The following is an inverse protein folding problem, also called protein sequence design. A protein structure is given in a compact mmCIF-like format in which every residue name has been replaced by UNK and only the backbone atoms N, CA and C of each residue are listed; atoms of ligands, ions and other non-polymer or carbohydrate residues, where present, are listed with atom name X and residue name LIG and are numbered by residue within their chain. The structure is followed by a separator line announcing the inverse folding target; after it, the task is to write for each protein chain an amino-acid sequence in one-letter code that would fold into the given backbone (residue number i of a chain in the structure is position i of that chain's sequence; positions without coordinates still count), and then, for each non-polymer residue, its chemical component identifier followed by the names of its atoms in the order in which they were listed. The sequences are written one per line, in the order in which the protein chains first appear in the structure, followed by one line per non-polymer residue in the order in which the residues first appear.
data_IF_534974151716
#
_entry.id   IF_534974151716
#
_cell.length_a   1.000
_cell.length_b   1.000
_cell.length_c   1.000
_cell.angle_alpha   90.00
_cell.angle_beta   90.00
_cell.angle_gamma   90.00
#
_symmetry.space_group_name_H-M   'P 1'
#
loop_
_entity.id
_entity.type
_entity.pdbx_description
1 polymer ?
#
# COMPACT_ATOMS: atom_id res chain seq x y z
N UNK A 1 48.27 -22.65 -2.35
CA UNK A 1 47.96 -20.80 -2.15
C UNK A 1 47.70 -20.91 -3.83
N UNK A 2 46.53 -20.48 -3.35
CA UNK A 2 45.50 -19.55 -3.51
C UNK A 2 44.46 -19.23 -4.50
N UNK A 3 44.03 -19.69 -4.64
CA UNK A 3 42.72 -19.50 -5.72
C UNK A 3 42.11 -18.16 -5.22
N UNK A 4 41.96 -17.19 -6.07
CA UNK A 4 41.14 -16.17 -6.11
C UNK A 4 40.29 -16.54 -7.70
N UNK A 5 39.01 -16.58 -7.10
CA UNK A 5 38.20 -16.87 -8.01
C UNK A 5 37.20 -15.18 -8.38
N UNK A 6 37.36 -14.28 -9.06
CA UNK A 6 36.31 -12.87 -9.51
C UNK A 6 35.24 -13.59 -9.90
N UNK A 7 34.52 -13.59 -9.27
CA UNK A 7 32.96 -13.24 -9.46
C UNK A 7 32.42 -12.00 -9.71
N UNK A 8 32.28 -12.11 -11.24
CA UNK A 8 31.79 -10.75 -11.96
C UNK A 8 30.14 -11.05 -11.85
N UNK A 9 29.76 -10.22 -10.96
CA UNK A 9 28.31 -9.87 -10.33
C UNK A 9 27.96 -8.92 -11.96
N UNK A 10 27.41 -9.50 -12.72
CA UNK A 10 26.74 -9.08 -14.22
C UNK A 10 25.09 -8.30 -13.63
N UNK A 11 25.06 -6.53 -13.21
CA UNK A 11 24.28 -6.30 -12.90
C UNK A 11 23.05 -6.29 -14.14
N UNK A 12 21.71 -6.96 -13.65
CA UNK A 12 20.49 -7.25 -14.86
C UNK A 12 20.46 -5.81 -15.03
N UNK A 13 20.58 -5.16 -15.69
CA UNK A 13 19.95 -3.64 -16.00
C UNK A 13 19.01 -4.30 -17.63
N UNK A 14 18.03 -5.08 -16.94
CA UNK A 14 17.22 -5.50 -18.24
C UNK A 14 15.91 -4.37 -18.16
N UNK A 15 15.99 -3.67 -19.45
CA UNK A 15 14.42 -2.95 -19.88
C UNK A 15 12.94 -3.79 -18.96
N UNK A 16 12.45 -2.24 -18.47
CA UNK A 16 11.03 -2.93 -18.14
C UNK A 16 10.06 -2.78 -19.27
N UNK A 17 10.32 -3.35 -20.22
CA UNK A 17 9.26 -3.57 -21.42
C UNK A 17 8.09 -4.44 -20.66
N UNK A 18 7.40 -3.17 -20.52
CA UNK A 18 5.53 -3.76 -19.76
C UNK A 18 5.39 -5.06 -21.14
N UNK A 19 5.43 -5.88 -21.11
CA UNK A 19 4.39 -7.03 -21.57
C UNK A 19 3.27 -7.06 -20.96
N UNK A 20 2.52 -6.38 -21.99
CA UNK A 20 0.78 -6.60 -21.42
C UNK A 20 0.66 -8.11 -20.77
N UNK A 21 0.15 -8.17 -20.38
CA UNK A 21 -0.64 -8.95 -19.39
C UNK A 21 -1.80 -9.37 -20.60
N UNK A 22 -1.21 -10.52 -21.60
CA UNK A 22 -2.26 -10.92 -22.58
C UNK A 22 -3.34 -11.93 -21.51
N UNK A 23 -4.41 -11.50 -20.89
CA UNK A 23 -5.33 -12.34 -20.71
C UNK A 23 -6.03 -12.99 -21.75
N UNK A 24 -5.13 -14.26 -22.48
CA UNK A 24 -6.28 -14.62 -23.27
C UNK A 24 -6.94 -15.71 -23.03
N UNK A 25 -7.91 -15.60 -22.73
CA UNK A 25 -9.67 -15.91 -21.99
C UNK A 25 -10.50 -15.92 -23.05
N UNK A 26 -10.20 -14.96 -23.82
CA UNK A 26 -11.54 -15.29 -25.57
C UNK A 26 -11.10 -15.27 -26.47
N UNK A 27 -11.33 -16.88 -26.71
CA UNK A 27 -10.75 -17.41 -27.80
C UNK A 27 -12.03 -18.59 -28.13
N UNK A 28 -13.85 -18.14 -28.33
CA UNK A 28 -14.83 -18.81 -28.43
C UNK A 28 -15.76 -18.08 -28.53
N UNK A 29 -15.78 -17.18 -29.36
CA UNK A 29 -17.02 -16.63 -30.66
C UNK A 29 -16.43 -15.66 -31.87
N UNK A 30 -16.05 -16.28 -33.09
CA UNK A 30 -16.29 -15.85 -34.29
C UNK A 30 -16.99 -16.69 -35.18
N UNK A 31 -17.82 -16.28 -35.76
CA UNK A 31 -18.62 -16.94 -36.94
C UNK A 31 -18.87 -15.90 -37.93
N UNK A 32 -18.06 -15.06 -38.86
CA UNK A 32 -18.20 -14.62 -40.16
C UNK A 32 -18.47 -13.07 -40.46
N UNK A 33 -17.27 -13.01 -41.00
CA UNK A 33 -16.78 -11.89 -42.25
C UNK A 33 -17.73 -10.76 -42.23
N UNK A 34 -17.53 -9.89 -42.69
CA UNK A 34 -17.17 -9.05 -44.13
C UNK A 34 -17.17 -7.54 -43.95
N UNK A 35 -15.63 -7.44 -44.85
CA UNK A 35 -15.52 -5.84 -45.03
C UNK A 35 -14.64 -4.66 -44.43
N UNK A 36 -14.03 -3.98 -44.60
CA UNK A 36 -13.10 -3.47 -44.14
C UNK A 36 -13.84 -1.51 -44.55
N UNK A 37 -13.50 -1.14 -43.40
CA UNK A 37 -13.48 0.47 -43.38
C UNK A 37 -12.58 1.35 -41.94
N UNK A 38 -11.60 1.81 -42.44
CA UNK A 38 -10.90 3.01 -40.91
C UNK A 38 -11.57 3.93 -40.30
N UNK A 39 -12.61 3.84 -39.22
CA UNK A 39 -12.43 4.20 -38.27
C UNK A 39 -13.25 4.28 -36.95
N UNK A 40 -12.20 3.40 -35.94
CA UNK A 40 -13.20 2.75 -34.41
C UNK A 40 -12.37 3.53 -33.75
N UNK A 41 -12.13 4.34 -33.18
CA UNK A 41 -12.13 5.62 -32.22
C UNK A 41 -12.97 5.53 -31.11
N UNK A 42 -14.94 5.22 -31.35
CA UNK A 42 -15.81 6.16 -31.01
C UNK A 42 -16.97 5.19 -30.70
N UNK A 43 -16.50 3.70 -31.02
CA UNK A 43 -18.13 3.08 -30.42
C UNK A 43 -17.77 1.52 -29.43
N UNK A 44 -17.43 2.51 -28.16
CA UNK A 44 -17.54 2.03 -26.64
C UNK A 44 -18.20 2.40 -25.28
N UNK A 45 -19.21 4.13 -26.35
CA UNK A 45 -19.79 5.24 -25.17
C UNK A 45 -21.09 4.54 -25.41
N UNK A 46 -21.50 3.58 -25.57
CA UNK A 46 -23.15 3.24 -24.83
C UNK A 46 -22.97 2.32 -24.12
N UNK A 47 -23.14 2.50 -22.73
CA UNK A 47 -24.31 2.34 -21.66
C UNK A 47 -23.47 3.21 -20.62
N UNK A 48 -24.11 4.11 -21.00
CA UNK A 48 -24.39 4.96 -19.36
C UNK A 48 -25.26 4.65 -18.10
N UNK A 49 -24.75 3.33 -17.50
CA UNK A 49 -24.97 2.76 -16.54
C UNK A 49 -24.09 3.74 -15.34
N UNK A 50 -24.08 4.27 -14.87
CA UNK A 50 -23.03 4.61 -13.63
C UNK A 50 -23.29 3.89 -13.10
N UNK A 51 -21.74 3.23 -12.69
CA UNK A 51 -21.15 2.23 -11.92
C UNK A 51 -22.22 2.71 -10.54
N UNK A 52 -22.68 1.64 -10.19
CA UNK A 52 -23.75 1.86 -8.83
C UNK A 52 -22.69 1.89 -7.63
N UNK A 53 -22.62 2.60 -6.70
CA UNK A 53 -21.82 2.43 -5.56
C UNK A 53 -23.00 1.22 -4.80
N UNK A 54 -22.25 0.52 -4.13
CA UNK A 54 -23.49 -0.79 -3.40
C UNK A 54 -22.92 -0.09 -1.99
N UNK A 55 -23.98 0.64 -1.04
CA UNK A 55 -24.74 0.58 0.40
C UNK A 55 -24.67 -0.55 1.63
N UNK A 56 -24.41 -0.75 2.31
CA UNK A 56 -24.18 -1.46 3.37
C UNK A 56 -25.40 -2.35 3.71
N UNK A 57 -26.98 -1.22 3.44
CA UNK A 57 -28.00 -2.07 3.28
C UNK A 57 -28.49 -2.76 1.88
N UNK A 58 -27.75 -2.72 1.13
CA UNK A 58 -27.81 -3.72 -0.14
C UNK A 58 -26.77 -5.02 -0.28
N UNK A 59 -25.82 -4.61 0.76
CA UNK A 59 -25.00 -5.81 0.95
C UNK A 59 -25.66 -6.79 1.58
N UNK A 60 -26.25 -6.11 2.82
CA UNK A 60 -26.93 -7.13 3.76
C UNK A 60 -28.12 -7.80 3.32
N UNK A 61 -28.61 -7.42 2.13
CA UNK A 61 -29.45 -8.08 1.26
C UNK A 61 -28.90 -8.77 0.16
N UNK A 62 -27.56 -9.53 0.20
CA UNK A 62 -26.70 -10.26 -0.45
C UNK A 62 -26.92 -9.36 -1.87
N UNK A 63 -26.29 -8.61 -2.09
CA UNK A 63 -25.65 -7.84 -2.85
C UNK A 63 -24.52 -7.89 -2.82
N UNK A 64 -23.37 -8.41 -3.69
CA UNK A 64 -21.74 -8.10 -3.39
C UNK A 64 -21.62 -7.00 -3.46
N UNK A 65 -20.58 -7.42 -2.29
CA UNK A 65 -19.81 -5.20 -2.07
C UNK A 65 -19.24 -4.75 -3.04
N UNK A 66 -18.68 -5.22 -3.96
CA UNK A 66 -18.20 -4.71 -5.31
C UNK A 66 -19.09 -4.55 -6.28
N UNK A 67 -20.46 -4.77 -5.92
CA UNK A 67 -21.79 -4.75 -7.05
C UNK A 67 -21.65 -6.07 -7.94
N UNK A 68 -20.76 -6.65 -8.19
CA UNK A 68 -20.83 -8.08 -9.57
C UNK A 68 -22.02 -8.57 -8.72
N UNK A 69 -22.34 -8.49 -10.47
CA UNK A 69 -23.44 -9.60 -10.86
C UNK A 69 -23.84 -10.59 -11.02
N UNK A 70 -23.19 -11.81 -10.04
CA UNK A 70 -23.15 -12.88 -10.10
C UNK A 70 -24.20 -13.95 -10.12
N UNK A 71 -25.59 -13.40 -10.27
CA UNK A 71 -26.72 -13.96 -10.96
C UNK A 71 -26.90 -13.43 -12.28
N UNK A 72 -25.79 -12.77 -13.40
CA UNK A 72 -26.00 -12.85 -14.20
C UNK A 72 -24.89 -13.41 -15.00
N UNK A 73 -23.78 -13.77 -14.25
CA UNK A 73 -22.53 -14.48 -14.99
C UNK A 73 -22.76 -16.10 -15.17
N UNK A 74 -22.24 -16.01 -15.88
CA UNK A 74 -21.81 -18.45 -16.46
C UNK A 74 -21.01 -18.86 -14.75
N UNK A 75 -20.69 -18.07 -13.82
CA UNK A 75 -19.70 -18.77 -12.60
C UNK A 75 -20.42 -17.90 -11.90
N UNK A 76 -20.12 -18.89 -10.13
CA UNK A 76 -20.65 -18.04 -9.23
C UNK A 76 -19.06 -17.58 -8.70
N UNK A 77 -19.79 -17.06 -7.48
CA UNK A 77 -18.46 -16.19 -6.65
C UNK A 77 -17.78 -17.31 -6.34
N UNK A 78 -17.96 -18.11 -5.59
CA UNK A 78 -17.51 -19.43 -5.45
C UNK A 78 -16.40 -19.92 -5.96
N UNK A 79 -17.00 -20.43 -7.02
CA UNK A 79 -16.19 -20.72 -8.64
C UNK A 79 -14.75 -20.25 -9.34
N UNK A 80 -15.73 -18.87 -9.14
CA UNK A 80 -14.53 -17.94 -9.34
C UNK A 80 -13.17 -17.29 -8.27
N UNK A 81 -13.76 -17.48 -6.98
CA UNK A 81 -12.57 -17.50 -6.18
C UNK A 81 -11.66 -18.46 -5.80
N UNK A 82 -12.30 -20.03 -6.33
CA UNK A 82 -11.15 -20.90 -6.27
C UNK A 82 -10.53 -20.78 -7.63
N UNK A 83 -10.42 -20.78 -8.98
CA UNK A 83 -10.73 -20.66 -9.95
C UNK A 83 -9.09 -19.54 -10.14
N UNK A 84 -9.55 -18.00 -9.37
CA UNK A 84 -8.55 -17.19 -8.95
C UNK A 84 -7.98 -17.41 -7.97
N UNK A 85 -7.63 -18.71 -7.07
CA UNK A 85 -6.76 -19.05 -6.25
C UNK A 85 -5.70 -19.81 -6.70
N UNK A 86 -6.47 -20.91 -7.42
CA UNK A 86 -5.42 -21.95 -8.33
C UNK A 86 -4.39 -20.99 -9.15
N UNK A 87 -4.87 -20.03 -10.00
CA UNK A 87 -4.73 -19.27 -11.44
C UNK A 87 -3.81 -18.80 -10.96
N UNK A 88 -3.63 -17.75 -10.20
CA UNK A 88 -2.80 -16.46 -9.35
C UNK A 88 -1.43 -17.09 -9.40
N UNK A 89 -0.53 -16.28 -10.17
CA UNK A 89 1.02 -16.94 -10.25
C UNK A 89 1.37 -15.45 -9.26
N UNK A 90 1.94 -16.17 -8.26
CA UNK A 90 2.92 -15.21 -7.07
C UNK A 90 4.53 -14.99 -8.53
N UNK A 91 4.70 -13.61 -8.28
CA UNK A 91 6.17 -13.68 -8.30
C UNK A 91 6.69 -13.82 -6.95
N UNK A 92 8.00 -13.78 -7.09
CA UNK A 92 8.59 -14.68 -6.22
C UNK A 92 9.84 -14.46 -6.27
N UNK A 93 11.14 -13.71 -5.40
CA UNK A 93 12.99 -13.34 -6.01
C UNK A 93 13.37 -14.33 -5.29
N UNK A 94 13.00 -15.55 -4.25
CA UNK A 94 13.48 -16.56 -3.68
C UNK A 94 12.90 -17.46 -3.91
N UNK A 95 12.75 -19.12 -4.46
CA UNK A 95 12.05 -19.67 -5.45
C UNK A 95 11.32 -20.52 -4.57
N UNK A 96 10.09 -20.97 -3.96
CA UNK A 96 9.34 -21.58 -3.30
C UNK A 96 9.41 -21.05 -1.53
N UNK A 97 9.94 -19.42 -1.62
CA UNK A 97 9.63 -18.68 -0.25
C UNK A 97 8.22 -19.25 0.45
N UNK A 98 7.61 -19.05 -0.27
CA UNK A 98 5.93 -18.98 0.54
C UNK A 98 5.70 -20.11 1.11
N UNK A 99 6.52 -21.30 0.32
CA UNK A 99 5.96 -22.89 0.99
C UNK A 99 6.71 -23.17 2.23
N UNK A 100 7.62 -22.47 1.94
CA UNK A 100 8.72 -22.83 3.20
C UNK A 100 8.35 -22.15 4.36
N UNK A 101 7.92 -20.59 4.19
CA UNK A 101 7.41 -19.91 5.06
C UNK A 101 5.94 -20.50 6.04
N UNK A 102 5.69 -20.88 5.08
CA UNK A 102 4.06 -21.47 5.60
C UNK A 102 3.83 -22.43 7.00
N UNK A 103 5.21 -23.39 6.86
CA UNK A 103 5.11 -23.77 8.28
C UNK A 103 5.65 -23.24 9.41
N UNK A 104 5.98 -21.83 9.29
CA UNK A 104 6.63 -21.34 11.05
C UNK A 104 4.64 -20.15 11.26
N UNK A 105 4.08 -20.40 10.53
CA UNK A 105 2.94 -19.55 10.39
C UNK A 105 1.70 -19.88 11.49
N UNK A 106 1.16 -19.07 12.46
CA UNK A 106 0.48 -19.34 13.45
C UNK A 106 -0.69 -19.21 12.57
N UNK A 107 -1.76 -20.51 13.34
CA UNK A 107 -3.23 -20.64 12.91
C UNK A 107 -4.07 -19.75 13.74
N UNK A 108 -4.90 -19.04 12.74
CA UNK A 108 -6.09 -18.15 13.29
C UNK A 108 -7.14 -18.46 13.28
N UNK A 109 -8.24 -18.43 13.92
CA UNK A 109 -9.51 -18.49 13.54
C UNK A 109 -10.15 -16.58 12.81
N UNK A 110 -10.47 -17.40 11.69
CA UNK A 110 -11.24 -16.40 11.09
C UNK A 110 -12.73 -15.84 10.87
N UNK A 111 -13.43 -16.10 12.46
CA UNK A 111 -14.52 -16.04 12.54
C UNK A 111 -14.69 -14.44 13.18
N UNK A 112 -13.80 -14.10 13.37
CA UNK A 112 -13.93 -12.43 14.09
C UNK A 112 -14.42 -11.38 12.68
N UNK A 113 -15.13 -10.21 13.73
CA UNK A 113 -15.77 -9.29 12.88
C UNK A 113 -15.55 -7.77 13.21
N UNK A 114 -14.49 -6.93 13.13
CA UNK A 114 -13.59 -6.24 13.73
C UNK A 114 -14.55 -4.35 12.96
N UNK A 115 -14.63 -4.36 11.95
CA UNK A 115 -14.82 -3.91 11.33
C UNK A 115 -15.96 -4.42 9.67
N UNK A 116 -17.47 -3.52 9.61
CA UNK A 116 -18.58 -3.96 9.19
C UNK A 116 -18.48 -2.97 7.84
N UNK A 117 -18.83 -3.57 6.62
CA UNK A 117 -18.62 -2.91 5.49
C UNK A 117 -19.79 -1.96 5.26
N UNK A 118 -19.13 -0.31 5.09
CA UNK A 118 -20.10 0.45 5.04
C UNK A 118 -20.78 0.92 3.74
N UNK A 119 -19.97 1.30 2.57
CA UNK A 119 -19.98 1.59 1.73
C UNK A 119 -18.84 1.32 0.25
N UNK A 120 -18.80 0.80 -0.93
CA UNK A 120 -18.33 0.73 -1.86
C UNK A 120 -18.38 1.65 -2.67
N UNK A 121 -17.46 2.97 -3.04
CA UNK A 121 -17.75 3.84 -4.12
C UNK A 121 -17.26 3.90 -5.28
N UNK A 122 -17.56 3.95 -6.09
CA UNK A 122 -17.33 3.28 -7.56
C UNK A 122 -16.84 4.47 -8.64
N UNK A 123 -17.51 5.81 -7.90
CA UNK A 123 -17.22 6.91 -8.59
C UNK A 123 -16.12 7.33 -8.46
N UNK A 124 -15.19 6.64 -7.24
CA UNK A 124 -13.31 7.12 -7.13
C UNK A 124 -12.71 5.47 -7.07
N UNK A 125 -11.83 5.84 -8.13
CA UNK A 125 -10.73 4.49 -8.60
C UNK A 125 -9.84 5.15 -8.68
N UNK A 126 -8.66 4.08 -7.30
CA UNK A 126 -7.56 4.12 -7.15
C UNK A 126 -6.93 3.45 -8.87
N UNK A 127 -5.46 4.01 -8.83
CA UNK A 127 -5.06 3.93 -9.86
C UNK A 127 -3.43 3.40 -9.43
N UNK A 128 -2.85 2.15 -9.83
CA UNK A 128 -1.75 1.77 -9.52
C UNK A 128 -0.96 1.40 -10.58
N UNK A 129 0.16 1.52 -10.63
CA UNK A 129 1.59 1.33 -11.90
C UNK A 129 2.44 0.48 -11.47
N UNK A 130 2.66 0.28 -10.45
CA UNK A 130 3.98 -1.20 -10.05
C UNK A 130 3.40 -1.65 -9.25
N UNK A 131 3.75 -3.19 -9.49
CA UNK A 131 3.19 -3.89 -9.55
C UNK A 131 3.56 -4.80 -7.70
N UNK A 132 4.31 -3.83 -7.16
CA UNK A 132 4.66 -3.84 -5.84
C UNK A 132 4.27 -3.10 -4.42
N UNK A 133 4.48 -1.92 -5.19
CA UNK A 133 4.56 -0.78 -4.22
C UNK A 133 2.52 -0.34 -4.10
N UNK A 134 2.10 -0.16 -2.74
CA UNK A 134 0.64 -0.27 -2.21
C UNK A 134 0.60 0.87 -1.63
N UNK A 135 1.07 2.13 -1.52
CA UNK A 135 1.40 3.17 -0.34
C UNK A 135 -0.08 4.57 -1.10
N UNK A 136 -1.04 4.23 -1.36
CA UNK A 136 -1.40 4.94 -3.18
C UNK A 136 -2.93 5.39 -2.07
N UNK A 137 -3.08 5.13 -0.71
CA UNK A 137 -4.73 5.39 -0.06
C UNK A 137 -3.97 6.04 1.49
N UNK A 138 -4.47 7.01 1.78
CA UNK A 138 -4.68 7.73 2.98
C UNK A 138 -5.89 7.91 3.74
N UNK A 139 -6.16 7.87 4.63
CA UNK A 139 -7.23 8.25 5.66
C UNK A 139 -6.76 9.82 6.33
N UNK A 140 -7.71 10.48 6.67
CA UNK A 140 -7.20 11.96 7.39
C UNK A 140 -8.14 12.30 8.27
N UNK A 141 -8.85 11.46 8.16
CA UNK A 141 -10.58 11.63 9.03
C UNK A 141 -11.49 10.00 9.01
N UNK A 142 -12.16 9.53 9.93
CA UNK A 142 -12.87 8.88 9.51
C UNK A 142 -14.05 8.65 8.07
N UNK A 143 -13.82 9.56 7.51
CA UNK A 143 -15.01 10.57 6.60
C UNK A 143 -13.55 10.93 5.41
N UNK A 144 -12.32 11.67 5.47
CA UNK A 144 -11.66 12.25 4.32
C UNK A 144 -10.39 11.53 4.23
N UNK A 145 -10.64 11.07 2.77
CA UNK A 145 -9.50 10.20 2.52
C UNK A 145 -8.52 10.66 0.90
N UNK A 146 -7.17 10.45 1.12
CA UNK A 146 -6.68 10.89 -0.15
C UNK A 146 -6.41 9.70 -0.98
N UNK A 147 -6.17 9.81 -2.24
CA UNK A 147 -5.90 8.41 -3.60
C UNK A 147 -5.24 9.14 -4.34
N UNK A 148 -4.53 8.00 -5.07
CA UNK A 148 -3.69 8.52 -6.50
C UNK A 148 -5.24 7.79 -7.40
N UNK A 149 -5.45 8.56 -8.44
CA UNK A 149 -6.53 8.54 -9.59
C UNK A 149 -5.95 9.01 -10.54
N UNK A 150 -5.06 8.29 -11.59
CA UNK A 150 -4.29 8.64 -12.17
C UNK A 150 -3.12 9.38 -12.05
N UNK A 151 -3.30 10.62 -12.89
CA UNK A 151 -2.50 11.44 -12.32
C UNK A 151 -2.61 12.59 -11.22
N UNK A 152 -3.75 12.26 -10.64
CA UNK A 152 -4.11 13.21 -9.96
C UNK A 152 -4.34 12.53 -8.03
N UNK A 153 -4.14 13.11 -7.59
CA UNK A 153 -4.74 13.05 -6.08
C UNK A 153 -6.01 13.72 -5.60
N UNK A 154 -6.36 12.60 -5.25
CA UNK A 154 -8.61 13.12 -4.68
C UNK A 154 -8.50 13.08 -3.71
N UNK A 155 -8.97 14.01 -3.14
CA UNK A 155 -9.89 13.82 -1.56
C UNK A 155 -10.90 13.61 -1.78
N UNK A 156 -11.24 12.39 -1.26
CA UNK A 156 -12.61 11.65 -0.97
C UNK A 156 -13.26 12.09 0.50
N UNK A 157 -14.47 12.42 0.26
CA UNK A 157 -15.09 12.62 1.81
C UNK A 157 -16.39 11.74 1.52
N UNK A 158 -16.58 11.20 2.40
CA UNK A 158 -17.26 10.12 2.89
C UNK A 158 -18.95 10.52 3.05
N UNK A 159 -18.67 11.29 3.98
CA UNK A 159 -19.97 12.10 4.72
C UNK A 159 -20.29 13.10 3.42
N UNK A 160 -19.85 13.80 2.54
CA UNK A 160 -20.52 14.51 1.89
C UNK A 160 -20.86 13.97 0.36
N UNK A 161 -20.06 12.81 0.40
CA UNK A 161 -20.26 11.87 -1.04
C UNK A 161 -19.67 12.59 -2.38
N UNK A 162 -18.59 13.20 -2.02
CA UNK A 162 -17.89 14.33 -3.14
C UNK A 162 -16.33 14.08 -3.33
N UNK A 163 -16.04 14.08 -4.11
CA UNK A 163 -14.58 14.42 -4.74
C UNK A 163 -13.93 15.62 -5.01
N UNK A 164 -12.88 15.97 -4.69
CA UNK A 164 -11.95 16.59 -4.81
C UNK A 164 -10.61 16.99 -5.77
N UNK A 165 -10.28 17.41 -6.91
CA UNK A 165 -8.70 17.29 -6.93
C UNK A 165 -7.59 18.27 -6.03
N UNK A 166 -7.12 17.52 -5.67
CA UNK A 166 -5.84 18.37 -4.38
C UNK A 166 -4.74 18.47 -5.30
N UNK A 167 -4.30 17.39 -6.26
CA UNK A 167 -3.31 17.74 -6.82
C UNK A 167 -2.96 16.82 -7.82
N UNK A 168 -2.63 17.80 -9.28
CA UNK A 168 -2.58 17.21 -10.50
C UNK A 168 -1.68 17.20 -11.07
N UNK A 169 -0.47 15.70 -11.26
CA UNK A 169 0.80 15.87 -11.61
C UNK A 169 0.79 15.27 -13.23
N UNK A 170 -0.19 15.19 -14.22
CA UNK A 170 -0.18 15.20 -15.16
C UNK A 170 0.82 16.45 -16.29
N UNK A 171 0.12 17.55 -15.56
CA UNK A 171 0.87 18.72 -16.22
C UNK A 171 1.88 18.90 -15.51
N UNK A 172 2.95 20.31 -15.66
CA UNK A 172 3.99 20.51 -14.64
C UNK A 172 3.61 21.44 -13.78
N UNK A 173 4.07 20.79 -12.43
CA UNK A 173 4.18 20.91 -11.13
C UNK A 173 5.28 21.51 -10.46
N UNK A 174 5.55 23.06 -10.30
CA UNK A 174 6.38 23.81 -9.27
C UNK A 174 6.29 24.44 -8.29
N UNK A 175 7.05 24.11 -7.30
CA UNK A 175 6.81 24.84 -5.93
C UNK A 175 6.38 26.18 -5.82
N UNK A 176 5.61 26.87 -5.43
CA UNK A 176 5.28 28.36 -5.24
C UNK A 176 5.46 29.39 -4.32
N UNK A 177 6.66 28.39 -3.19
CA UNK A 177 7.77 28.69 -2.44
C UNK A 177 8.73 28.56 -2.83
N UNK A 178 9.90 29.63 -2.05
CA UNK A 178 11.27 29.09 -2.59
C UNK A 178 11.78 28.89 -0.90
N UNK A 179 12.20 27.70 -1.22
CA UNK A 179 12.92 27.11 0.03
C UNK A 179 13.96 26.61 -0.08
N UNK A 180 15.46 26.40 0.52
CA UNK A 180 16.88 26.14 0.16
C UNK A 180 16.76 24.71 -0.65
N UNK A 181 16.13 24.18 -0.06
CA UNK A 181 16.21 22.24 -1.17
C UNK A 181 15.19 22.38 -2.25
N UNK A 182 14.76 23.25 -2.29
CA UNK A 182 13.79 23.40 -2.88
C UNK A 182 14.36 22.88 -4.68
N UNK A 183 14.07 22.43 -5.69
CA UNK A 183 13.75 22.08 -6.90
C UNK A 183 12.83 22.70 -7.68
N UNK A 184 13.26 24.35 -7.80
CA UNK A 184 12.54 25.26 -8.80
C UNK A 184 11.68 24.93 -9.94
N UNK A 185 12.39 24.07 -10.96
CA UNK A 185 11.93 24.29 -11.74
C UNK A 185 10.52 23.43 -11.81
N UNK A 186 10.60 22.44 -10.77
CA UNK A 186 9.67 21.38 -10.69
C UNK A 186 9.30 20.00 -11.53
N UNK A 187 8.65 19.39 -11.77
CA UNK A 187 8.50 18.00 -12.50
C UNK A 187 7.13 18.17 -13.42
N UNK A 188 7.45 17.21 -14.67
CA UNK A 188 6.03 17.38 -15.27
C UNK A 188 5.36 15.28 -15.27
N UNK A 189 4.33 14.92 -16.07
CA UNK A 189 3.74 14.38 -15.97
C UNK A 189 5.24 12.93 -14.78
N UNK A 190 4.38 12.95 -13.36
CA UNK A 190 5.27 12.49 -12.50
C UNK A 190 4.28 11.26 -12.62
N UNK A 191 4.79 10.23 -12.79
CA UNK A 191 4.36 9.11 -11.91
C UNK A 191 4.25 8.97 -10.94
N UNK A 192 3.33 8.97 -9.73
CA UNK A 192 3.24 8.88 -8.83
C UNK A 192 3.21 7.17 -7.94
N UNK A 193 4.35 6.92 -7.41
CA UNK A 193 4.92 5.17 -6.31
C UNK A 193 4.44 5.53 -5.39
N UNK A 194 4.09 6.32 -4.57
CA UNK A 194 3.90 6.63 -3.12
C UNK A 194 3.13 7.62 -2.73
N UNK A 195 1.99 7.73 -1.68
CA UNK A 195 1.37 9.07 -1.15
C UNK A 195 1.10 8.95 0.36
N UNK A 196 1.64 9.83 1.00
CA UNK A 196 1.08 9.85 2.26
C UNK A 196 0.67 11.27 2.82
N UNK A 197 -0.36 11.67 3.66
CA UNK A 197 -1.31 12.74 4.00
C UNK A 197 -1.32 12.31 5.41
N UNK A 198 -0.57 13.27 6.17
CA UNK A 198 -0.43 13.28 7.93
C UNK A 198 -0.07 15.23 8.36
N UNK A 199 -0.76 15.51 9.33
CA UNK A 199 -0.92 16.71 10.04
C UNK A 199 -0.73 18.44 8.84
N UNK A 200 -1.82 17.47 7.66
CA UNK A 200 -2.02 18.58 6.86
C UNK A 200 -1.26 18.66 5.55
N UNK A 201 0.27 17.74 5.93
CA UNK A 201 1.00 17.99 4.68
C UNK A 201 0.99 16.42 3.94
N UNK A 202 0.23 16.89 2.57
CA UNK A 202 0.53 15.52 1.58
C UNK A 202 2.16 15.90 0.92
N UNK A 203 2.85 14.11 1.10
CA UNK A 203 3.67 14.07 0.19
C UNK A 203 3.53 12.61 -0.58
N UNK A 204 3.88 13.38 -2.67
CA UNK A 204 3.98 12.47 -2.93
C UNK A 204 5.30 12.27 -4.08
N UNK A 205 5.55 10.91 -3.89
CA UNK A 205 6.29 10.07 -3.97
C UNK A 205 7.27 9.79 -5.86
N UNK A 206 7.87 9.56 -6.42
CA UNK A 206 7.52 9.56 -7.71
C UNK A 206 8.67 8.02 -8.55
N UNK A 207 8.47 7.79 -9.52
CA UNK A 207 9.56 7.07 -10.02
C UNK A 207 11.07 7.43 -10.51
N UNK A 208 10.64 8.20 -10.80
CA UNK A 208 11.88 9.12 -11.22
C UNK A 208 12.82 9.50 -9.53
N UNK A 209 12.29 9.32 -8.51
CA UNK A 209 13.26 9.80 -7.29
C UNK A 209 12.40 11.45 -7.32
N UNK A 210 11.39 11.73 -7.72
CA UNK A 210 10.71 12.74 -7.30
C UNK A 210 9.74 12.61 -5.88
N UNK A 211 9.52 14.23 -5.06
CA UNK A 211 9.27 14.44 -4.27
C UNK A 211 8.63 15.51 -4.10
N UNK A 212 7.35 15.61 -4.20
CA UNK A 212 6.10 16.24 -4.43
C UNK A 212 5.51 16.89 -2.55
N UNK A 213 5.83 17.66 -2.57
CA UNK A 213 5.07 18.42 -1.08
C UNK A 213 3.90 19.57 -1.20
N UNK A 214 2.73 19.03 -0.44
CA UNK A 214 1.68 20.44 -0.59
C UNK A 214 0.77 20.26 0.48
N UNK A 215 1.14 21.41 1.11
CA UNK A 215 0.01 21.53 2.69
C UNK A 215 -1.32 21.76 2.06
N UNK A 216 -2.62 20.94 2.24
CA UNK A 216 -3.59 20.76 2.40
C UNK A 216 -4.37 22.18 2.74
N UNK A 217 -3.92 23.08 3.63
CA UNK A 217 -4.37 24.56 4.12
C UNK A 217 -3.68 25.54 3.18
N UNK A 218 -2.91 25.19 2.17
CA UNK A 218 -2.30 26.39 1.50
C UNK A 218 -2.41 26.16 -0.05
N UNK A 219 -2.54 27.09 -0.97
CA UNK A 219 -2.70 26.96 -2.28
C UNK A 219 -1.14 26.69 -2.74
N UNK A 220 -1.42 25.62 -4.31
CA UNK A 220 -0.20 25.24 -4.39
C UNK A 220 0.82 24.09 -4.09
N UNK A 221 1.75 24.20 -4.55
CA UNK A 221 3.00 23.09 -3.87
C UNK A 221 3.54 23.23 -3.55
N UNK A 222 4.34 23.52 -1.97
CA UNK A 222 5.18 24.16 -1.55
C UNK A 222 6.73 23.99 -1.19
N UNK A 223 6.98 22.53 -1.88
CA UNK A 223 8.31 22.08 -1.83
C UNK A 223 8.12 21.07 -2.96
N UNK A 224 9.60 21.06 -3.84
CA UNK A 224 9.47 19.69 -4.96
C UNK A 224 11.37 19.41 -4.44
N UNK A 225 11.45 18.56 -4.66
CA UNK A 225 12.83 17.61 -4.29
C UNK A 225 13.21 16.45 -5.13
N UNK A 226 14.21 15.88 -5.39
CA UNK A 226 14.67 14.56 -5.93
C UNK A 226 15.50 14.06 -5.26
N UNK A 227 15.17 13.09 -4.87
CA UNK A 227 16.19 12.24 -4.34
C UNK A 227 17.52 11.56 -4.95
N UNK A 228 17.40 11.16 -5.56
CA UNK A 228 18.60 11.05 -6.65
C UNK A 228 18.01 11.15 -7.94
N UNK A 229 19.51 10.98 -9.16
CA UNK A 229 19.16 10.92 -10.32
C UNK A 229 19.51 9.97 -11.45
N UNK A 230 20.02 8.77 -10.61
CA UNK A 230 20.16 7.59 -10.97
C UNK A 230 19.02 7.31 -12.09
N UNK A 231 19.30 5.77 -12.93
CA UNK A 231 17.95 5.65 -13.10
C UNK A 231 17.36 4.90 -12.33
N UNK A 232 18.05 3.92 -11.09
CA UNK A 232 16.75 3.09 -10.23
C UNK A 232 16.47 4.04 -9.20
N UNK A 233 15.68 5.15 -9.47
CA UNK A 233 15.46 6.41 -8.64
C UNK A 233 13.80 5.85 -7.58
N UNK A 234 13.25 5.53 -8.03
CA UNK A 234 11.76 5.15 -7.76
C UNK A 234 12.01 5.63 -5.75
N UNK A 235 11.05 6.25 -5.27
CA UNK A 235 10.41 6.42 -4.42
C UNK A 235 9.60 5.32 -3.58
N UNK A 236 10.10 3.97 -3.21
CA UNK A 236 8.95 3.10 -2.72
C UNK A 236 8.16 3.55 -1.80
N UNK A 237 8.67 4.10 -0.70
CA UNK A 237 7.52 4.53 0.14
C UNK A 237 7.92 5.93 0.88
N UNK A 238 6.86 6.69 1.49
CA UNK A 238 7.17 7.82 2.56
C UNK A 238 6.48 7.65 3.65
N UNK A 239 6.94 8.30 4.74
CA UNK A 239 6.03 8.57 5.94
C UNK A 239 6.29 9.43 6.61
N UNK A 240 5.53 10.39 7.29
CA UNK A 240 5.66 11.60 7.61
C UNK A 240 5.58 11.48 9.42
N UNK A 241 6.38 11.97 9.96
CA UNK A 241 6.13 12.21 11.49
C UNK A 241 6.62 13.28 12.21
N UNK A 242 6.39 13.45 13.50
CA UNK A 242 7.13 14.66 13.95
C UNK A 242 8.12 14.39 15.04
N UNK A 243 9.29 14.93 15.09
CA UNK A 243 10.23 14.74 16.05
C UNK A 243 10.01 15.00 17.14
N UNK A 244 10.48 14.53 18.31
CA UNK A 244 10.20 15.11 20.04
C UNK A 244 10.33 16.05 20.13
N UNK A 245 10.84 17.25 19.07
CA UNK A 245 10.38 18.40 19.29
C UNK A 245 9.12 18.88 18.79
N UNK A 246 8.52 18.39 17.82
CA UNK A 246 7.38 18.63 17.45
C UNK A 246 7.61 18.73 15.76
N UNK A 247 8.75 19.05 15.58
CA UNK A 247 9.32 19.37 14.18
C UNK A 247 8.80 18.29 13.47
N UNK A 248 8.18 18.97 12.25
CA UNK A 248 6.97 17.91 10.91
C UNK A 248 8.64 17.99 10.05
N UNK A 249 8.42 15.80 9.94
CA UNK A 249 9.43 15.28 8.99
C UNK A 249 8.77 14.55 8.10
N UNK A 250 9.96 14.11 7.28
CA UNK A 250 9.11 12.67 6.64
C UNK A 250 10.06 11.76 6.03
N UNK A 251 10.50 10.48 6.19
CA UNK A 251 11.30 9.61 5.50
C UNK A 251 10.90 9.24 4.02
N UNK A 252 11.90 9.29 3.50
CA UNK A 252 11.41 8.97 2.09
C UNK A 252 12.55 7.19 1.88
N UNK A 253 12.04 6.13 1.41
CA UNK A 253 13.00 4.91 1.00
C UNK A 253 12.66 4.56 0.00
N UNK A 254 13.96 4.67 -0.83
CA UNK A 254 14.21 4.62 -2.47
C UNK A 254 15.26 3.42 -2.59
N UNK A 255 14.99 3.04 -4.06
CA UNK A 255 15.60 1.81 -4.99
C UNK A 255 17.17 2.01 -4.74
N UNK A 256 17.65 3.02 -4.38
CA UNK A 256 18.73 3.95 -4.78
C UNK A 256 19.84 2.83 -3.60
N UNK A 257 19.20 2.14 -2.51
CA UNK A 257 19.43 2.15 -1.49
C UNK A 257 19.87 2.92 -0.17
N UNK A 258 18.74 4.43 -0.42
CA UNK A 258 18.52 5.63 0.26
C UNK A 258 17.64 5.07 1.32
N UNK A 259 17.66 5.64 2.41
CA UNK A 259 16.97 6.66 3.42
C UNK A 259 17.06 7.91 3.85
N UNK A 260 16.25 8.78 3.26
CA UNK A 260 16.43 10.00 3.46
C UNK A 260 15.26 10.91 4.69
N UNK A 261 15.49 11.45 5.43
CA UNK A 261 14.81 12.55 6.72
C UNK A 261 14.69 13.41 5.73
N UNK A 262 13.82 14.26 5.89
CA UNK A 262 13.55 16.10 5.14
C UNK A 262 13.12 16.51 6.40
N UNK A 263 13.56 17.48 6.83
CA UNK A 263 12.88 18.33 7.85
C UNK A 263 12.19 19.50 7.15
N UNK A 264 10.54 19.43 7.35
CA UNK A 264 10.00 20.31 6.98
C UNK A 264 9.89 21.85 7.53
N UNK A 265 10.07 22.13 8.62
CA UNK A 265 10.16 23.44 8.96
C UNK A 265 11.58 24.21 7.85
N UNK A 266 12.62 23.52 7.83
CA UNK A 266 14.16 24.10 6.91
C UNK A 266 13.75 23.33 5.42
N UNK A 267 12.66 23.12 5.25
CA UNK A 267 12.26 22.24 3.91
C UNK A 267 13.69 21.91 3.05
N UNK A 268 14.27 21.13 4.12
CA UNK A 268 15.87 20.30 3.50
C UNK A 268 15.87 18.88 3.87
N UNK A 269 17.16 18.43 2.73
CA UNK A 269 17.61 17.18 3.69
C UNK A 269 17.90 17.30 5.16
N UNK A 270 18.12 16.55 6.02
CA UNK A 270 18.81 16.43 7.22
C UNK A 270 19.13 15.12 7.55
N UNK A 271 18.88 14.05 6.90
CA UNK A 271 19.81 12.79 7.20
C UNK A 271 19.64 12.22 5.46
N UNK A 272 20.65 11.29 5.26
CA UNK A 272 20.98 10.46 4.48
C UNK A 272 21.11 9.18 4.78
N UNK A 273 20.95 7.78 4.79
CA UNK A 273 21.14 6.83 5.32
C UNK A 273 21.58 5.74 3.94
N UNK A 274 22.34 5.20 3.59
CA UNK A 274 22.60 3.97 2.60
C UNK A 274 22.89 2.53 3.33
N UNK A 275 22.02 1.70 2.91
CA UNK A 275 22.16 0.16 3.11
C UNK A 275 22.43 -0.91 1.94
N UNK A 276 22.87 -1.76 1.87
CA UNK A 276 23.75 -2.88 0.65
C UNK A 276 22.38 -3.00 -0.02
N UNK A 277 21.15 -2.85 -0.15
CA UNK A 277 20.07 -3.10 -0.75
C UNK A 277 18.95 -2.08 -1.14
N UNK A 278 18.55 -2.22 -2.32
CA UNK A 278 17.13 -1.27 -2.77
C UNK A 278 16.22 -1.27 -1.37
N UNK A 279 15.62 -0.16 -0.85
CA UNK A 279 15.02 0.10 0.38
C UNK A 279 13.87 -0.05 0.24
N UNK A 280 12.61 -0.80 0.40
CA UNK A 280 11.46 -0.51 0.06
C UNK A 280 10.32 -0.35 1.06
N UNK A 281 10.81 -0.41 2.16
CA UNK A 281 9.96 0.65 3.13
C UNK A 281 10.88 1.18 4.07
N UNK A 282 10.93 1.85 5.29
CA UNK A 282 11.45 2.37 6.29
C UNK A 282 10.22 3.05 7.08
N UNK A 283 9.69 2.62 8.18
CA UNK A 283 9.61 2.78 9.29
C UNK A 283 10.09 3.47 11.04
N UNK A 284 9.53 4.27 11.08
CA UNK A 284 10.04 4.77 12.23
C UNK A 284 9.47 4.57 13.73
N UNK A 285 9.94 4.11 14.46
CA UNK A 285 9.45 3.84 16.03
C UNK A 285 8.35 5.10 16.99
N UNK A 286 7.49 5.15 17.51
CA UNK A 286 6.25 5.89 17.81
C UNK A 286 7.16 7.18 18.10
N UNK A 287 8.75 6.39 19.49
CA UNK A 287 9.99 7.86 20.18
C UNK A 287 10.75 8.33 19.19
N UNK A 288 11.05 7.78 18.27
CA UNK A 288 11.38 8.50 16.76
C UNK A 288 12.89 7.85 16.94
N UNK A 289 13.17 6.89 17.95
CA UNK A 289 14.72 6.22 18.30
C UNK A 289 15.05 5.38 17.49
N UNK A 290 14.08 4.36 16.81
CA UNK A 290 14.56 3.04 16.37
C UNK A 290 13.95 3.14 14.55
N UNK A 291 14.37 2.44 13.48
CA UNK A 291 13.86 2.65 11.83
C UNK A 291 14.11 1.27 11.81
N UNK A 292 12.51 0.85 11.30
CA UNK A 292 12.64 -0.68 11.07
C UNK A 292 12.67 -0.57 9.25
N UNK A 293 14.28 -0.98 8.75
CA UNK A 293 14.63 -0.89 7.35
C UNK A 293 13.75 -2.36 6.62
N UNK A 294 13.34 -2.24 5.71
CA UNK A 294 12.96 -3.34 4.72
C UNK A 294 13.04 -3.25 3.26
N UNK A 295 13.50 -4.12 2.43
CA UNK A 295 13.73 -4.26 1.33
C UNK A 295 14.13 -5.37 0.60
N UNK A 296 15.21 -5.49 -0.56
CA UNK A 296 15.69 -6.14 -1.35
C UNK A 296 16.67 -7.71 -0.86
N UNK A 297 16.05 -7.57 0.37
CA UNK A 297 16.98 -8.81 1.01
C UNK A 297 15.99 -9.79 1.49
N UNK A 298 16.31 -11.00 2.29
CA UNK A 298 15.58 -11.95 3.49
C UNK A 298 15.48 -11.27 4.61
N UNK A 299 16.90 -10.48 4.73
CA UNK A 299 16.48 -9.80 6.37
C UNK A 299 16.42 -8.60 5.97
N UNK A 300 15.35 -7.90 7.17
CA UNK A 300 15.33 -6.55 7.75
C UNK A 300 16.15 -6.44 8.64
N UNK A 301 16.30 -5.04 8.48
CA UNK A 301 17.15 -4.22 9.86
C UNK A 301 16.59 -3.40 10.68
N UNK A 302 16.97 -3.72 12.19
CA UNK A 302 16.26 -2.61 12.79
C UNK A 302 17.77 -1.48 12.98
N UNK A 303 17.75 -0.23 13.05
CA UNK A 303 18.48 0.46 13.34
C UNK A 303 18.69 1.76 13.85
N UNK A 304 19.77 2.54 14.81
CA UNK A 304 19.38 3.83 15.39
C UNK A 304 18.84 4.80 14.31
N UNK A 305 18.13 5.64 14.42
CA UNK A 305 17.44 6.75 13.63
C UNK A 305 18.48 7.91 13.56
N UNK A 306 19.29 8.16 14.53
CA UNK A 306 20.11 9.18 14.62
C UNK A 306 21.48 9.18 13.75
N UNK A 307 22.19 7.94 13.85
CA UNK A 307 23.12 7.46 12.85
C UNK A 307 23.61 6.17 12.07
N UNK A 308 22.01 5.37 11.89
CA UNK A 308 22.02 4.21 10.71
C UNK A 308 22.60 2.55 12.04
N UNK A 309 23.15 3.23 13.06
CA UNK A 309 23.56 1.99 13.29
C UNK A 309 22.96 0.98 13.54
N UNK A 310 23.37 -0.14 13.43
CA UNK A 310 22.29 -1.72 13.60
C UNK A 310 22.45 -1.89 14.84
N UNK A 311 21.40 -2.06 15.34
CA UNK A 311 20.58 -2.16 16.66
C UNK A 311 20.55 -3.90 16.60
N UNK A 312 20.16 -4.87 15.28
CA UNK A 312 19.45 -5.81 14.72
C UNK A 312 19.22 -6.63 14.04
N UNK A 313 19.76 -7.18 12.80
CA UNK A 313 19.06 -7.80 11.85
C UNK A 313 17.88 -8.66 12.35
N UNK A 314 16.87 -8.36 11.41
CA UNK A 314 15.38 -9.21 11.25
C UNK A 314 15.45 -10.52 10.31
N UNK A 315 15.92 -11.26 11.10
CA UNK A 315 16.20 -12.65 10.21
C UNK A 315 14.77 -13.90 10.73
N UNK A 316 14.54 -14.62 9.55
CA UNK A 316 13.42 -15.06 9.31
C UNK A 316 12.36 -15.06 8.35
N UNK A 317 12.32 -14.71 7.26
CA UNK A 317 11.50 -14.14 6.20
C UNK A 317 12.66 -14.90 4.90
N UNK A 318 12.01 -15.35 4.24
CA UNK A 318 12.05 -16.07 3.36
C UNK A 318 12.73 -15.52 1.93
N UNK A 319 12.17 -14.10 1.66
CA UNK A 319 12.01 -13.36 0.48
C UNK A 319 11.94 -11.80 0.82
N UNK A 320 11.99 -10.98 0.11
CA UNK A 320 11.97 -9.49 -0.04
C UNK A 320 11.06 -8.92 0.74
N UNK A 321 10.93 -7.76 1.79
CA UNK A 321 10.03 -7.17 2.57
C UNK A 321 9.48 -5.84 1.83
N UNK A 322 8.53 -5.58 2.06
CA UNK A 322 7.46 -4.44 0.94
C UNK A 322 6.96 -3.76 1.93
N UNK A 323 6.79 -3.90 3.16
CA UNK A 323 5.83 -2.92 3.97
C UNK A 323 6.79 -3.53 5.45
N UNK A 324 6.38 -2.58 6.35
CA UNK A 324 7.04 -2.52 7.93
C UNK A 324 6.00 -1.19 8.75
N UNK A 325 5.52 -1.76 9.96
CA UNK A 325 4.64 -0.66 10.47
C UNK A 325 4.77 -0.78 11.96
N UNK A 326 4.77 0.11 12.81
CA UNK A 326 5.19 -0.07 14.33
C UNK A 326 3.93 -0.13 14.76
N UNK A 327 3.88 -0.97 16.39
CA UNK A 327 2.91 -0.84 17.02
C UNK A 327 2.70 0.76 17.78
N UNK A 328 1.71 1.11 18.28
CA UNK A 328 2.05 2.26 18.95
C UNK A 328 2.32 2.27 20.32
N UNK A 329 2.67 1.23 20.85
CA UNK A 329 3.34 1.54 22.08
C UNK A 329 5.03 1.15 22.10
N UNK A 330 5.23 1.03 20.93
CA UNK A 330 6.81 1.41 20.57
C UNK A 330 7.79 0.00 20.75
N UNK A 331 7.25 -0.99 21.48
CA UNK A 331 7.92 -2.15 21.83
C UNK A 331 7.69 -3.37 20.61
N UNK A 332 6.75 -3.31 19.80
CA UNK A 332 6.79 -4.06 18.97
C UNK A 332 6.31 -3.56 17.24
N UNK A 333 6.51 -4.31 16.21
CA UNK A 333 6.62 -4.41 14.92
C UNK A 333 5.75 -4.99 14.22
N UNK A 334 5.82 -4.64 12.43
CA UNK A 334 5.37 -6.03 11.76
C UNK A 334 6.12 -5.79 10.44
N UNK A 335 6.61 -6.85 9.42
CA UNK A 335 6.90 -6.66 8.28
C UNK A 335 6.07 -7.97 7.42
N UNK A 336 6.02 -7.27 6.33
CA UNK A 336 5.32 -8.06 5.07
C UNK A 336 6.19 -8.14 3.90
N UNK A 337 5.80 -9.55 3.70
CA UNK A 337 7.03 -9.94 2.62
C UNK A 337 6.58 -10.49 1.11
N UNK A 338 7.07 -10.97 0.51
CA UNK A 338 7.00 -11.39 -0.86
C UNK A 338 6.98 -13.14 -0.36
N UNK A 339 7.06 -13.29 0.73
CA UNK A 339 7.16 -14.77 1.20
C UNK A 339 5.31 -15.51 1.81
N UNK A 340 4.66 -14.23 1.20
CA UNK A 340 3.60 -14.73 1.92
C UNK A 340 3.29 -14.56 3.53
N UNK A 341 4.24 -14.04 4.06
CA UNK A 341 4.12 -13.70 5.62
C UNK A 341 4.21 -12.53 5.93
N UNK A 342 3.54 -12.14 6.77
CA UNK A 342 3.69 -11.11 8.04
C UNK A 342 4.59 -11.15 8.97
N UNK A 343 5.48 -10.69 9.69
CA UNK A 343 6.01 -11.16 11.00
C UNK A 343 5.81 -9.95 11.28
N UNK A 344 5.57 -10.57 12.98
CA UNK A 344 6.01 -9.26 14.37
C UNK A 344 6.76 -9.54 15.00
N UNK A 345 7.45 -8.50 15.50
CA UNK A 345 8.76 -8.38 15.92
C UNK A 345 9.23 -7.87 17.95
N UNK A 346 9.53 -8.10 18.94
CA UNK A 346 9.72 -7.34 19.71
C UNK A 346 10.77 -6.85 20.06
N UNK A 347 11.32 -5.82 20.25
CA UNK A 347 12.78 -5.04 20.40
C UNK A 347 13.04 -5.78 21.70
N UNK A 348 12.46 -6.32 22.57
CA UNK A 348 12.96 -6.86 23.91
C UNK A 348 13.72 -8.23 23.23
N UNK A 349 13.12 -8.72 22.31
CA UNK A 349 13.92 -9.93 21.66
C UNK A 349 13.61 -10.38 20.28
N UNK A 350 14.87 -10.08 19.63
CA UNK A 350 14.81 -10.21 18.61
C UNK A 350 15.07 -11.32 17.43
N UNK A 351 15.95 -11.78 18.20
CA UNK A 351 16.54 -13.20 17.98
C UNK A 351 15.33 -13.69 16.97
N UNK A 352 14.32 -13.78 17.20
CA UNK A 352 12.81 -14.32 16.83
C UNK A 352 12.05 -13.34 15.94
N UNK A 353 10.69 -13.53 15.38
CA UNK A 353 9.42 -12.84 15.06
C UNK A 353 8.63 -13.95 16.71
N UNK A 354 7.70 -13.03 17.10
CA UNK A 354 6.92 -13.25 18.17
C UNK A 354 5.60 -14.30 17.25
N UNK A 355 5.45 -13.80 16.25
CA UNK A 355 4.22 -14.74 15.29
C UNK A 355 4.50 -14.82 13.78
N UNK A 356 4.40 -15.36 13.28
CA UNK A 356 4.31 -15.28 11.50
C UNK A 356 2.92 -15.46 10.97
N UNK A 357 2.08 -14.78 10.16
CA UNK A 357 1.02 -14.48 10.17
C UNK A 357 0.87 -14.74 8.30
N UNK A 358 -0.36 -15.70 8.00
CA UNK A 358 -0.19 -16.34 6.72
C UNK A 358 -1.43 -15.39 5.70
N UNK A 359 -0.62 -14.68 4.53
CA UNK A 359 -1.57 -14.31 3.48
C UNK A 359 -2.55 -15.58 2.94
N UNK A 360 -3.72 -15.32 2.05
CA UNK A 360 -3.64 -16.39 1.35
C UNK A 360 -3.47 -16.66 -0.07
N UNK A 361 -3.34 -15.58 -0.86
CA UNK A 361 -2.87 -15.17 -2.14
C UNK A 361 -1.53 -15.67 -2.24
N UNK A 362 -0.70 -14.22 -1.81
CA UNK A 362 0.28 -13.60 -2.26
C UNK A 362 1.10 -12.68 -0.96
N UNK A 363 2.02 -12.09 -1.62
CA UNK A 363 2.97 -11.23 -0.67
C UNK A 363 2.09 -10.39 0.15
N UNK A 364 2.71 -9.90 1.54
CA UNK A 364 1.58 -8.86 2.20
C UNK A 364 2.49 -7.45 1.91
N UNK A 365 1.93 -6.99 0.69
CA UNK A 365 2.26 -5.29 0.98
C UNK A 365 1.91 -4.18 1.40
N UNK A 366 1.30 -3.91 2.43
CA UNK A 366 0.67 -2.89 3.20
C UNK A 366 0.25 -3.49 4.46
N UNK A 367 0.80 -3.04 5.63
CA UNK A 367 0.74 -3.17 7.17
C UNK A 367 0.19 -2.10 8.05
N UNK A 368 -1.29 -1.67 7.95
CA UNK A 368 -1.17 -0.40 9.25
C UNK A 368 -1.78 -1.00 10.66
N UNK A 369 -1.18 -0.35 12.07
CA UNK A 369 -2.08 -0.63 12.94
C UNK A 369 -2.87 0.40 13.02
N UNK A 370 -3.66 -0.27 13.81
CA UNK A 370 -5.00 1.01 14.76
C UNK A 370 -4.23 2.18 15.67
N UNK A 371 -4.55 3.42 15.62
CA UNK A 371 -3.82 4.16 16.41
C UNK A 371 -4.05 4.05 17.82
N UNK A 372 -4.49 3.71 18.54
CA UNK A 372 -5.01 2.94 19.33
C UNK A 372 -4.37 1.20 19.85
N UNK A 373 -3.90 0.92 19.15
CA UNK A 373 -2.93 -0.78 19.13
C UNK A 373 -3.78 -1.81 19.01
N UNK A 374 -5.25 -1.56 18.99
CA UNK A 374 -6.22 -2.71 18.94
C UNK A 374 -6.22 -3.83 17.92
N UNK A 375 -6.19 -3.58 16.78
CA UNK A 375 -5.88 -4.38 15.45
C UNK A 375 -4.66 -3.67 14.57
N UNK A 376 -4.44 -4.62 14.14
CA UNK A 376 -3.35 -4.88 13.07
C UNK A 376 -3.93 -4.87 11.74
N UNK A 377 -3.76 -4.29 10.23
CA UNK A 377 -4.27 -4.67 9.18
C UNK A 377 -3.26 -5.50 8.54
N UNK A 378 -3.04 -6.07 7.41
CA UNK A 378 -2.03 -6.58 6.57
C UNK A 378 -3.13 -6.54 5.32
N UNK A 379 -2.29 -6.01 4.05
CA UNK A 379 -3.27 -6.70 2.79
C UNK A 379 -2.30 -7.14 1.98
N UNK A 380 -2.60 -8.50 1.02
CA UNK A 380 -2.16 -8.79 -0.35
C UNK A 380 -1.92 -7.55 -1.66
N UNK A 381 -1.54 -8.16 -2.00
CA UNK A 381 -1.30 -7.68 -3.46
C UNK A 381 -2.91 -7.59 -3.94
N UNK A 382 -3.76 -8.30 -4.13
CA UNK A 382 -5.07 -8.49 -4.65
C UNK A 382 -6.02 -8.86 -3.72
N UNK A 383 -6.95 -9.13 -3.63
CA UNK A 383 -8.11 -9.79 -3.47
C UNK A 383 -8.52 -9.46 -1.83
N UNK A 384 -7.79 -9.75 -1.23
CA UNK A 384 -7.57 -10.23 0.45
C UNK A 384 -7.02 -9.14 1.81
N UNK A 385 -7.62 -8.75 2.47
CA UNK A 385 -7.49 -7.58 4.01
C UNK A 385 -7.33 -8.45 4.87
N UNK A 386 -6.62 -8.56 6.02
CA UNK A 386 -6.61 -9.24 6.89
C UNK A 386 -6.32 -8.67 8.39
N UNK A 387 -7.32 -8.46 9.09
CA UNK A 387 -7.47 -7.60 9.98
C UNK A 387 -7.37 -8.68 11.54
N UNK A 388 -6.13 -8.56 12.40
CA UNK A 388 -5.83 -9.30 13.41
C UNK A 388 -6.22 -8.56 14.47
N UNK A 389 -6.60 -9.37 15.72
CA UNK A 389 -6.73 -8.66 16.99
C UNK A 389 -5.33 -8.85 17.68
N UNK A 390 -4.85 -7.65 18.44
CA UNK A 390 -3.35 -7.55 18.67
C UNK A 390 -3.08 -8.16 20.08
N UNK A 391 -4.28 -7.66 20.60
CA UNK A 391 -4.31 -8.00 22.26
C UNK A 391 -4.42 -9.60 22.35
N UNK A 392 -5.79 -10.23 21.74
CA UNK A 392 -5.65 -11.31 21.33
C UNK A 392 -4.40 -12.53 20.65
N UNK A 393 -3.10 -11.46 21.38
CA UNK A 393 -1.87 -12.19 20.33
C UNK A 393 -2.29 -13.18 19.33
N UNK A 394 -2.84 -12.29 18.07
CA UNK A 394 -3.23 -12.06 16.67
C UNK A 394 -3.87 -13.76 16.26
N UNK A 395 -4.79 -14.40 17.32
CA UNK A 395 -5.32 -15.84 17.21
C UNK A 395 -6.39 -15.35 16.40
N UNK A 396 -7.43 -14.06 16.51
CA UNK A 396 -8.28 -13.87 15.76
C UNK A 396 -8.07 -12.76 14.37
N UNK A 397 -9.09 -13.37 13.29
CA UNK A 397 -8.63 -12.84 12.32
C UNK A 397 -10.34 -12.52 11.72
N UNK A 398 -9.95 -11.07 10.95
CA UNK A 398 -11.15 -11.11 10.16
C UNK A 398 -10.56 -11.31 9.06
N UNK A 399 -11.27 -11.82 7.82
CA UNK A 399 -10.75 -11.55 7.02
C UNK A 399 -11.92 -10.61 5.75
N UNK A 400 -10.90 -9.72 4.70
CA UNK A 400 -12.07 -9.01 3.96
C UNK A 400 -11.61 -9.39 2.33
N UNK A 401 -12.71 -10.26 2.16
CA UNK A 401 -12.44 -11.22 0.83
C UNK A 401 -13.26 -10.07 -0.56
N UNK A 402 -12.63 -9.61 -1.63
CA UNK A 402 -12.88 -9.26 -2.44
C UNK A 402 -12.26 -9.33 -3.68
N UNK A 403 -12.36 -8.89 -5.05
CA UNK A 403 -11.45 -9.23 -6.17
C UNK A 403 -11.09 -7.45 -6.62
N UNK A 404 -9.60 -8.11 -7.01
CA UNK A 404 -8.80 -7.07 -8.02
C UNK A 404 -7.57 -6.58 -6.63
N UNK A 405 -6.66 -5.65 -6.90
CA UNK A 405 -5.39 -5.34 -6.99
C UNK A 405 -5.50 -3.99 -5.80
N UNK A 406 -4.82 -4.13 -4.72
CA UNK A 406 -4.83 -3.66 -3.67
C UNK A 406 -4.21 -2.37 -3.89
N UNK A 407 -4.39 -1.32 -3.86
CA UNK A 407 -3.84 0.27 -4.07
C UNK A 407 -3.40 0.55 -2.72
N UNK A 408 -3.86 0.24 -1.69
CA UNK A 408 -3.60 0.60 -0.27
C UNK A 408 -4.71 0.68 0.21
N UNK A 409 -4.15 0.99 1.61
CA UNK A 409 -4.98 0.41 3.13
C UNK A 409 -5.02 2.16 4.04
N UNK A 410 -6.17 2.20 4.50
CA UNK A 410 -5.46 2.91 5.77
C UNK A 410 -6.80 3.24 6.49
N UNK A 411 -6.45 3.19 7.92
CA UNK A 411 -7.64 2.94 9.10
C UNK A 411 -7.38 4.59 9.38
N UNK A 412 -8.57 5.25 9.88
CA UNK A 412 -8.78 7.06 9.96
C UNK A 412 -7.75 6.95 11.34
N UNK A 413 -8.01 7.92 11.92
CA UNK A 413 -6.62 7.90 12.55
C UNK A 413 -7.07 8.01 14.39
N UNK A 414 -8.94 8.21 14.05
CA UNK A 414 -9.57 8.51 15.45
C UNK A 414 -10.16 6.62 15.25
N UNK A 415 -9.56 5.63 14.60
CA UNK A 415 -9.84 4.10 14.48
C UNK A 415 -11.52 3.42 13.94
N UNK A 416 -12.24 4.25 13.52
CA UNK A 416 -13.62 4.42 13.37
C UNK A 416 -13.44 3.64 12.05
N UNK A 417 -12.72 3.92 11.06
CA UNK A 417 -13.27 3.94 9.67
C UNK A 417 -11.55 3.10 8.93
N UNK A 418 -11.94 2.07 8.10
CA UNK A 418 -10.93 1.24 7.39
C UNK A 418 -11.36 1.45 6.11
N UNK A 419 -10.24 2.05 5.12
CA UNK A 419 -10.44 2.27 3.88
C UNK A 419 -9.38 1.49 2.81
N UNK A 420 -9.37 0.70 1.95
CA UNK A 420 -9.47 -0.14 0.75
C UNK A 420 -9.60 0.20 -0.36
N UNK A 421 -8.18 0.87 -1.14
CA UNK A 421 -8.46 1.13 -2.40
C UNK A 421 -8.05 -0.02 -3.52
N UNK A 422 -9.39 -0.38 -4.12
CA UNK A 422 -8.93 -1.22 -5.27
C UNK A 422 -9.02 -0.76 -6.44
N UNK A 423 -8.05 -1.17 -7.17
CA UNK A 423 -7.33 -1.30 -8.87
C UNK A 423 -7.71 -2.49 -9.55
N UNK A 424 -9.09 -2.28 -10.63
CA UNK A 424 -9.48 -2.94 -11.31
C UNK A 424 -10.27 -2.43 -12.47
N UNK A 425 -10.00 -2.72 -14.06
CA UNK A 425 -10.42 -2.32 -14.45
C UNK A 425 -11.79 -1.79 -15.02
N UNK A 426 -12.94 -2.67 -14.35
CA UNK A 426 -13.99 -2.65 -14.51
C UNK A 426 -14.60 -2.49 -13.06
N UNK A 427 -14.30 -3.26 -11.68
CA UNK A 427 -14.95 -3.28 -10.24
C UNK A 427 -13.91 -1.98 -9.62
N UNK A 428 -12.52 -1.32 -10.05
CA UNK A 428 -11.99 -0.42 -9.33
C UNK A 428 -12.76 0.68 -8.55
N UNK A 429 -12.49 0.96 -7.28
CA UNK A 429 -13.47 1.73 -6.39
C UNK A 429 -12.82 1.71 -5.11
N UNK A 430 -13.40 2.46 -4.39
CA UNK A 430 -13.16 2.75 -2.70
C UNK A 430 -14.30 1.81 -1.72
N UNK A 431 -13.36 1.03 -1.05
CA UNK A 431 -14.16 0.61 -0.27
C UNK A 431 -14.07 0.90 1.15
N UNK A 432 -15.06 1.32 2.04
CA UNK A 432 -15.31 1.55 3.73
C UNK A 432 -15.93 0.44 4.28
N UNK A 433 -15.12 0.74 5.60
CA UNK A 433 -15.26 -0.29 6.52
C UNK A 433 -15.40 0.35 7.43
N UNK A 434 -16.29 0.51 8.68
CA UNK A 434 -17.02 1.24 10.19
C UNK A 434 -16.16 0.15 11.25
N UNK A 435 -15.35 0.31 12.10
CA UNK A 435 -15.49 0.37 13.52
C UNK A 435 -16.79 -0.78 13.83
N UNK A 436 -16.59 -1.88 14.51
CA UNK A 436 -17.81 -2.52 15.59
C UNK A 436 -17.05 -2.07 16.74
N UNK A 437 -18.46 -1.88 16.96
CA UNK A 437 -18.54 -1.63 19.03
C UNK A 437 -19.25 -2.46 19.56
N UNK A 438 -18.92 -3.18 20.46
CA UNK A 438 -19.54 -4.00 21.43
C UNK A 438 -19.36 -3.32 22.43
N UNK A 439 -20.82 -2.52 22.73
CA UNK A 439 -21.49 -2.17 23.81
C UNK A 439 -21.97 -3.54 24.87
N UNK A 440 -21.25 -3.71 25.43
CA UNK A 440 -21.53 -5.10 26.21
C UNK A 440 -22.62 -4.20 27.53
N UNK A 441 -22.72 -3.33 27.65
CA UNK A 441 -23.93 -2.41 28.27
C UNK A 441 -25.13 -2.23 27.76
N UNK A 442 -25.05 -1.95 26.47
CA UNK A 442 -26.26 -1.65 25.92
C UNK A 442 -27.05 -3.19 25.63
N UNK A 443 -26.40 -3.98 25.01
CA UNK A 443 -27.15 -5.20 24.85
C UNK A 443 -27.25 -6.12 25.36
N UNK A 444 -26.80 -5.87 27.05
CA UNK A 444 -27.63 -6.79 28.27
C UNK A 444 -28.80 -6.35 28.67
N UNK A 445 -29.60 -5.20 28.20
CA UNK A 445 -31.03 -4.52 27.99
C UNK A 445 -31.99 -4.96 27.61
N UNK A 446 -31.47 -6.22 27.17
CA UNK A 446 -32.55 -6.49 25.75
C UNK A 446 -32.97 -8.19 26.17
#
# INVERSE_FOLDING_TARGET
MSHQQEDDADYMANEYEMEAIDDDMDDEFHGRDIDASDSDADEYDYMNNKMQDTSAAEARRGRDIQGIPWERLSITREKYRQTRLEQYKNYENVPQSGEASEKDCKTTNKEASYYDFRRNSRSVKSTILHFQLRNLVWATSKHDVYLMSHFSVIHWSSLTCSKTEVLNVSGHVAPCEKHPGSLLEGFTQTQVSTLTVKDKLLVAGGFQGELICKYLDRPGVCFCSRTTYDDNAITNAVEIYNTASGALHFIASNNDSGVRDFDMEKFQLSKHFRFPWPVNHASLSPDGKLIAIVGDNPDGLLVDSRNAKIVSPLCGHGDFSFASAWHPDGLTFATGNQDKTCRVWDIRNLSKSVVALKGNLGAIRSIRYTSDGRYMAMAEPADFVHVFDVKGGYEQEQEIDFFGEISGLSFSPDTESLFVGVWDRTYGSLLEFGRRHNYTYLDTII
#
